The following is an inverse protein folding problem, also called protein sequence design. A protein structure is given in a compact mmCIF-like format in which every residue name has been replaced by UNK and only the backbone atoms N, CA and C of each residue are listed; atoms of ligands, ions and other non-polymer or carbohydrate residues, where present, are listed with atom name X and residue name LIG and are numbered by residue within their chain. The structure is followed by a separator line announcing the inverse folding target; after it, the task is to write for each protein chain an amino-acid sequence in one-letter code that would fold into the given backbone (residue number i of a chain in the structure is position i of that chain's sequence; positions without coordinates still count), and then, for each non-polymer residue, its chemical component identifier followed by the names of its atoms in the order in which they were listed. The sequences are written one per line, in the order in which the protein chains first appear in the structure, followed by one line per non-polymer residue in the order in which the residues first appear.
data_IF_762099127784
#
_entry.id   IF_762099127784
#
_cell.length_a   1.000
_cell.length_b   1.000
_cell.length_c   1.000
_cell.angle_alpha   90.00
_cell.angle_beta   90.00
_cell.angle_gamma   90.00
#
_symmetry.space_group_name_H-M   'P 1'
#
loop_
_entity.id
_entity.type
_entity.pdbx_description
1 polymer ?
#
# COMPACT_ATOMS: atom_id res chain seq x y z
N UNK A 1 -23.41 -40.62 25.25
CA UNK A 1 -23.65 -39.63 26.14
C UNK A 1 -24.93 -38.72 25.48
N UNK A 2 -25.56 -38.35 26.46
CA UNK A 2 -26.67 -37.84 25.92
C UNK A 2 -27.03 -36.35 25.15
N UNK A 3 -27.82 -36.58 23.98
CA UNK A 3 -27.80 -35.52 22.40
C UNK A 3 -27.63 -33.73 23.07
N UNK A 4 -28.58 -33.98 23.77
CA UNK A 4 -28.93 -32.44 24.64
C UNK A 4 -27.48 -31.91 25.44
N UNK A 5 -26.89 -32.56 25.89
CA UNK A 5 -25.56 -32.28 26.49
C UNK A 5 -24.20 -32.08 25.63
N UNK A 6 -24.64 -32.85 24.53
CA UNK A 6 -23.53 -32.42 23.15
C UNK A 6 -23.95 -30.88 22.84
N UNK A 7 -25.18 -31.02 22.67
CA UNK A 7 -25.41 -29.45 22.18
C UNK A 7 -25.37 -28.44 22.60
N UNK A 8 -25.64 -28.21 24.06
CA UNK A 8 -24.94 -27.42 25.45
C UNK A 8 -23.30 -27.21 25.02
N UNK A 9 -22.89 -28.24 25.45
CA UNK A 9 -20.96 -28.12 24.92
C UNK A 9 -20.82 -27.58 23.64
N UNK A 10 -21.36 -28.12 22.90
CA UNK A 10 -20.43 -27.13 21.23
C UNK A 10 -21.17 -25.98 21.11
N UNK A 11 -22.55 -25.53 21.85
CA UNK A 11 -22.72 -23.55 21.77
C UNK A 11 -21.67 -23.25 22.63
N UNK A 12 -21.06 -23.87 23.64
CA UNK A 12 -20.35 -22.95 24.67
C UNK A 12 -18.59 -23.04 24.08
N UNK A 13 -18.49 -23.38 23.01
CA UNK A 13 -17.20 -24.17 22.17
C UNK A 13 -17.50 -22.54 20.95
N UNK A 14 -18.49 -22.60 20.30
CA UNK A 14 -18.45 -21.82 19.25
C UNK A 14 -18.32 -20.08 20.06
N UNK A 15 -18.79 -19.92 21.35
CA UNK A 15 -18.57 -18.87 22.10
C UNK A 15 -17.41 -18.40 22.54
N UNK A 16 -16.28 -19.32 22.87
CA UNK A 16 -15.36 -19.00 22.93
C UNK A 16 -14.53 -18.05 21.94
N UNK A 17 -14.20 -16.65 22.09
CA UNK A 17 -13.29 -15.75 21.20
C UNK A 17 -12.34 -16.53 20.39
N UNK A 18 -11.11 -17.35 20.95
CA UNK A 18 -10.41 -18.42 20.19
C UNK A 18 -10.89 -19.20 19.21
N UNK A 19 -11.73 -19.71 19.23
CA UNK A 19 -12.39 -20.42 18.10
C UNK A 19 -13.26 -19.86 17.09
N UNK A 20 -14.03 -18.74 17.12
CA UNK A 20 -14.25 -17.22 16.65
C UNK A 20 -13.65 -17.01 15.64
N UNK A 21 -12.37 -16.48 16.55
CA UNK A 21 -11.35 -16.21 15.50
C UNK A 21 -10.51 -16.68 14.52
N UNK A 22 -10.56 -18.07 15.12
CA UNK A 22 -9.52 -19.09 13.82
C UNK A 22 -11.15 -19.97 12.94
N UNK A 23 -12.36 -19.86 13.18
CA UNK A 23 -13.15 -19.75 11.99
C UNK A 23 -13.56 -18.77 11.41
N UNK A 24 -13.65 -17.46 11.83
CA UNK A 24 -13.52 -16.23 10.79
C UNK A 24 -12.55 -15.66 9.86
N UNK A 25 -11.01 -16.08 10.28
CA UNK A 25 -9.89 -15.67 9.79
C UNK A 25 -9.65 -16.71 8.25
N UNK A 26 -10.53 -18.14 8.18
CA UNK A 26 -10.47 -18.50 6.75
C UNK A 26 -11.09 -17.79 5.80
N UNK A 27 -12.34 -17.68 6.21
CA UNK A 27 -13.42 -16.49 5.65
C UNK A 27 -12.60 -15.29 5.16
N UNK A 28 -12.06 -14.52 6.01
CA UNK A 28 -11.42 -13.12 5.32
C UNK A 28 -10.58 -13.26 4.17
N UNK A 29 -9.03 -14.57 4.52
CA UNK A 29 -8.83 -14.85 3.91
C UNK A 29 -8.46 -15.65 2.10
N UNK A 30 -10.12 -16.24 2.40
CA UNK A 30 -10.53 -16.30 0.87
C UNK A 30 -11.74 -15.04 0.06
N UNK A 31 -11.90 -13.97 0.97
CA UNK A 31 -12.28 -13.11 0.24
C UNK A 31 -11.11 -12.25 -0.29
N UNK A 32 -9.86 -11.99 0.40
CA UNK A 32 -8.73 -11.43 -0.06
C UNK A 32 -8.02 -12.58 -1.29
N UNK A 33 -7.85 -13.59 -1.42
CA UNK A 33 -7.73 -14.44 -2.38
C UNK A 33 -8.61 -14.37 -3.54
N UNK A 34 -9.51 -14.33 -3.29
CA UNK A 34 -11.02 -13.82 -4.53
C UNK A 34 -10.84 -12.51 -5.34
N UNK A 35 -10.13 -11.04 -4.42
CA UNK A 35 -9.59 -10.65 -4.80
C UNK A 35 -8.20 -10.36 -5.90
N UNK A 36 -7.52 -11.16 -5.04
CA UNK A 36 -6.26 -11.31 -5.87
C UNK A 36 -6.35 -12.46 -7.21
N UNK A 37 -7.16 -13.07 -7.13
CA UNK A 37 -7.24 -14.03 -8.31
C UNK A 37 -8.61 -13.53 -9.32
N UNK A 38 -9.22 -12.27 -8.97
CA UNK A 38 -9.16 -11.03 -9.97
C UNK A 38 -10.82 -11.16 -9.79
N UNK A 39 -11.56 -11.99 -9.74
CA UNK A 39 -13.23 -11.88 -9.83
C UNK A 39 -13.87 -10.04 -9.92
N UNK A 40 -13.11 -9.34 -9.80
CA UNK A 40 -13.39 -8.38 -10.38
C UNK A 40 -13.27 -8.27 -11.76
N UNK A 41 -13.83 -7.97 -12.61
CA UNK A 41 -13.87 -7.95 -13.74
C UNK A 41 -13.66 -6.88 -14.77
N UNK A 42 -12.49 -5.86 -14.50
CA UNK A 42 -12.82 -4.67 -15.03
C UNK A 42 -11.76 -5.56 -16.19
N UNK A 43 -12.05 -5.53 -16.88
CA UNK A 43 -12.21 -6.27 -18.81
C UNK A 43 -10.80 -5.37 -18.88
N UNK A 44 -9.54 -6.51 -19.21
CA UNK A 44 -8.70 -5.90 -19.85
C UNK A 44 -8.50 -6.61 -21.26
N UNK A 45 -8.14 -5.50 -22.25
CA UNK A 45 -7.80 -6.01 -23.63
C UNK A 45 -8.90 -5.75 -24.78
N UNK A 46 -8.93 -4.74 -24.76
CA UNK A 46 -9.03 -4.20 -26.00
C UNK A 46 -7.52 -3.08 -26.12
N UNK A 47 -7.24 -2.98 -27.26
CA UNK A 47 -5.41 -1.99 -27.65
C UNK A 47 -5.85 -1.31 -27.43
N UNK A 48 -5.66 -0.34 -25.81
CA UNK A 48 -5.95 1.41 -25.63
C UNK A 48 -5.10 1.92 -25.50
N UNK A 49 -4.29 2.47 -26.62
CA UNK A 49 -3.94 3.33 -26.91
C UNK A 49 -1.90 3.17 -27.11
N UNK A 50 -1.45 3.45 -28.30
CA UNK A 50 -0.07 3.09 -28.81
C UNK A 50 0.45 4.37 -27.80
N UNK A 51 0.25 5.41 -27.10
CA UNK A 51 0.98 6.34 -26.15
C UNK A 51 0.95 5.65 -24.54
N UNK A 52 0.12 4.80 -24.34
CA UNK A 52 -0.48 4.31 -23.05
C UNK A 52 1.17 3.98 -22.37
N UNK A 53 1.60 4.54 -21.20
CA UNK A 53 2.81 5.33 -20.24
C UNK A 53 2.91 3.53 -20.25
N UNK A 54 4.33 3.12 -20.64
CA UNK A 54 5.08 1.65 -20.71
C UNK A 54 5.16 1.44 -19.04
N UNK A 55 5.31 0.36 -18.47
CA UNK A 55 6.21 0.28 -16.94
C UNK A 55 7.85 0.40 -17.27
N UNK A 56 7.79 1.27 -16.26
CA UNK A 56 9.49 1.09 -16.02
C UNK A 56 10.30 -0.36 -15.92
N UNK A 57 11.62 0.00 -16.27
CA UNK A 57 12.03 -1.61 -16.45
C UNK A 57 12.35 -1.99 -14.75
N UNK A 58 12.65 -1.24 -14.32
CA UNK A 58 12.91 -1.38 -12.52
C UNK A 58 11.32 -0.65 -11.58
N UNK A 59 11.53 -1.53 -10.47
CA UNK A 59 10.68 -1.19 -9.94
C UNK A 59 10.82 0.13 -9.22
N UNK A 60 10.19 1.38 -8.67
CA UNK A 60 9.96 2.29 -8.19
C UNK A 60 10.68 2.13 -6.76
N UNK A 61 11.95 2.54 -6.32
CA UNK A 61 12.37 2.53 -5.05
C UNK A 61 11.67 3.20 -4.13
N UNK A 62 11.45 5.25 -4.57
CA UNK A 62 10.57 5.81 -3.96
C UNK A 62 9.03 5.60 -4.43
N UNK A 63 8.58 5.72 -3.46
CA UNK A 63 6.84 6.31 -3.47
C UNK A 63 6.38 7.60 -4.15
N UNK A 64 7.52 8.55 -3.40
CA UNK A 64 6.90 10.13 -4.02
C UNK A 64 8.45 10.63 -3.93
N UNK A 65 8.19 11.63 -4.84
CA UNK A 65 9.73 12.53 -5.04
C UNK A 65 9.49 13.84 -4.69
N UNK A 66 9.35 14.75 -3.94
CA UNK A 66 9.27 16.24 -3.94
C UNK A 66 10.31 16.98 -4.10
N UNK A 67 10.42 17.69 -5.74
CA UNK A 67 11.86 18.38 -5.64
C UNK A 67 11.39 19.83 -5.98
N UNK A 68 12.22 20.41 -5.16
CA UNK A 68 12.16 21.65 -4.04
C UNK A 68 13.19 22.83 -5.35
N UNK A 69 12.51 23.82 -6.09
CA UNK A 69 13.03 24.24 -7.11
C UNK A 69 13.77 25.79 -5.99
N UNK A 70 14.73 26.04 -5.62
CA UNK A 70 14.47 27.20 -5.08
C UNK A 70 15.11 28.65 -5.34
N UNK A 71 14.50 28.52 -6.70
CA UNK A 71 15.28 29.96 -6.99
C UNK A 71 15.49 31.04 -6.08
N UNK A 72 16.78 31.66 -6.29
CA UNK A 72 16.99 32.51 -5.73
C UNK A 72 17.83 32.40 -3.87
N UNK A 73 17.73 30.61 -3.31
CA UNK A 73 18.97 30.80 -2.41
C UNK A 73 20.13 30.92 -3.02
N UNK A 74 21.14 32.03 -1.52
CA UNK A 74 22.42 31.64 -2.33
C UNK A 74 23.02 30.16 -2.02
N UNK A 75 23.99 29.73 -2.98
CA UNK A 75 24.56 28.31 -2.91
C UNK A 75 25.06 27.59 -1.50
N UNK A 76 25.05 26.94 -1.37
CA UNK A 76 25.51 26.51 0.89
C UNK A 76 26.76 26.71 0.16
N UNK A 77 27.56 26.53 -1.11
CA UNK A 77 29.15 27.16 -0.81
C UNK A 77 29.36 28.35 -0.75
N UNK A 78 28.30 29.60 -1.16
CA UNK A 78 28.22 30.81 -1.10
C UNK A 78 28.45 31.49 -0.01
N UNK A 79 27.47 30.60 0.73
CA UNK A 79 26.85 31.14 1.82
C UNK A 79 27.75 31.89 2.92
N UNK A 80 29.18 31.17 3.14
CA UNK A 80 30.01 31.79 4.09
C UNK A 80 31.32 32.28 3.75
N UNK A 81 31.13 32.61 2.62
CA UNK A 81 32.54 33.12 1.83
C UNK A 81 32.38 34.72 1.33
N UNK A 82 33.45 35.29 2.62
CA UNK A 82 32.88 37.10 2.29
C UNK A 82 33.92 37.77 1.24
N UNK A 83 32.78 38.14 0.22
CA UNK A 83 32.84 38.57 -1.24
C UNK A 83 32.84 39.82 -0.83
N UNK A 84 34.13 40.89 -0.59
CA UNK A 84 33.88 42.13 -0.27
C UNK A 84 33.84 43.15 -1.79
N UNK A 85 34.33 42.24 -3.10
CA UNK A 85 33.97 43.12 -4.28
C UNK A 85 32.91 43.13 -4.59
N UNK A 86 31.77 42.49 -4.63
CA UNK A 86 30.54 42.36 -4.68
C UNK A 86 29.32 43.76 -3.77
N UNK A 87 30.09 44.00 -2.58
CA UNK A 87 29.74 45.50 -2.02
C UNK A 87 29.95 46.69 -2.91
N UNK A 88 31.25 46.89 -4.24
CA UNK A 88 31.46 48.42 -4.93
C UNK A 88 30.37 48.67 -6.15
N UNK A 89 29.64 48.01 -6.15
CA UNK A 89 28.73 48.44 -7.16
C UNK A 89 26.80 48.38 -7.34
#
# INVERSE_FOLDING_TARGET
MSPIQEANQKSHELLKRRHFLRQCGTGMGMMALGSMMGCSSDKKDIITNPYAPKLPHFAGKAKSVIYLHMAGSPSQLELFDFKPELQKW
#
